data_IF_733924593753
#
_entry.id   IF_733924593753
#
_cell.length_a   1.000
_cell.length_b   1.000
_cell.length_c   1.000
_cell.angle_alpha   90.00
_cell.angle_beta   90.00
_cell.angle_gamma   90.00
#
_symmetry.space_group_name_H-M   'P 1'
#
loop_
_entity.id
_entity.type
_entity.pdbx_description
1 polymer ?
#
# COMPACT_ATOMS: atom_id res chain seq x y z
N UNK A 1 -9.61 -4.96 -2.59
CA UNK A 1 -10.45 -3.63 -2.00
C UNK A 1 -11.57 -2.92 -2.75
N UNK A 2 -12.41 -2.35 -1.79
CA UNK A 2 -13.68 -1.88 -2.05
C UNK A 2 -13.35 -0.30 -1.32
N UNK A 3 -13.92 0.76 -2.06
CA UNK A 3 -13.67 2.12 -1.59
C UNK A 3 -15.04 2.79 -1.37
N UNK A 4 -14.76 4.37 -1.03
CA UNK A 4 -16.40 4.76 -1.04
C UNK A 4 -16.11 6.08 -2.36
N UNK A 5 -15.48 5.70 -2.85
CA UNK A 5 -14.97 7.19 -4.39
C UNK A 5 -14.18 6.47 -5.38
N UNK A 6 -13.82 6.66 -6.44
CA UNK A 6 -13.05 6.23 -7.56
C UNK A 6 -11.55 6.21 -7.12
N UNK A 7 -10.52 5.87 -7.26
CA UNK A 7 -9.63 5.68 -6.92
C UNK A 7 -8.50 5.41 -7.82
N UNK A 8 -7.50 6.50 -8.01
CA UNK A 8 -6.41 6.28 -9.16
C UNK A 8 -5.56 5.45 -8.95
N UNK A 9 -4.77 5.32 -7.98
CA UNK A 9 -3.48 4.81 -7.67
C UNK A 9 -3.77 3.93 -6.14
N UNK A 10 -2.86 2.57 -5.96
CA UNK A 10 -2.61 2.32 -4.84
C UNK A 10 -0.98 1.91 -4.46
N UNK A 11 -0.85 2.05 -2.98
CA UNK A 11 0.19 1.94 -2.07
C UNK A 11 0.23 1.33 -1.06
N UNK A 12 1.53 0.59 -0.78
CA UNK A 12 1.82 0.60 0.44
C UNK A 12 3.04 0.72 1.34
N UNK A 13 3.16 1.03 2.43
CA UNK A 13 4.32 1.87 3.33
C UNK A 13 4.46 0.80 4.88
N UNK A 14 5.90 0.59 4.58
CA UNK A 14 5.83 -0.55 5.85
C UNK A 14 5.59 0.30 6.92
N UNK A 15 5.45 -0.38 7.93
CA UNK A 15 5.38 0.50 9.32
C UNK A 15 7.02 0.05 9.77
N UNK A 16 7.32 1.59 10.36
CA UNK A 16 9.05 1.71 10.60
C UNK A 16 9.39 2.42 12.08
N UNK A 17 10.18 1.75 12.82
CA UNK A 17 10.68 2.93 14.13
C UNK A 17 12.21 3.36 13.02
N UNK A 18 12.00 4.51 13.77
CA UNK A 18 13.36 5.72 13.67
C UNK A 18 14.16 6.01 15.01
N UNK A 19 15.46 5.17 14.67
CA UNK A 19 16.25 5.84 16.01
C UNK A 19 17.53 6.58 15.54
N UNK A 20 18.72 7.19 16.02
CA UNK A 20 19.71 7.76 15.73
C UNK A 20 19.41 8.13 14.25
N UNK A 21 18.45 8.65 13.61
CA UNK A 21 18.40 8.83 12.15
C UNK A 21 18.21 8.04 11.13
N UNK A 22 18.63 6.91 11.88
CA UNK A 22 18.12 5.17 11.12
C UNK A 22 16.87 4.89 10.95
N UNK A 23 16.79 4.41 9.75
CA UNK A 23 15.36 3.85 9.65
C UNK A 23 15.63 2.97 8.39
N UNK A 24 15.50 1.24 8.72
CA UNK A 24 15.99 0.22 7.55
C UNK A 24 15.12 -0.36 7.55
N UNK A 25 13.52 0.14 7.98
CA UNK A 25 12.28 -1.10 7.81
C UNK A 25 11.74 0.16 6.78
N UNK A 26 11.34 1.55 6.64
CA UNK A 26 10.22 2.38 5.81
C UNK A 26 10.63 1.94 4.44
N UNK A 27 9.70 1.27 3.65
CA UNK A 27 9.86 1.51 2.45
C UNK A 27 8.79 1.19 1.75
N UNK A 28 8.66 1.91 0.65
CA UNK A 28 7.02 2.20 -0.42
C UNK A 28 6.89 1.21 -1.34
N UNK A 29 6.15 0.81 -1.39
CA UNK A 29 5.60 0.00 -2.97
C UNK A 29 4.30 0.47 -3.44
N UNK A 30 4.82 0.86 -4.84
CA UNK A 30 3.33 0.77 -5.81
C UNK A 30 2.43 -0.20 -6.12
N UNK A 31 0.91 -0.35 -6.07
CA UNK A 31 0.52 -1.95 -5.88
C UNK A 31 -0.40 -1.58 -7.42
N UNK A 32 -0.26 -2.24 -8.52
CA UNK A 32 -0.72 -2.59 -9.63
C UNK A 32 -2.35 -2.72 -9.70
N UNK A 33 -2.84 -2.27 -10.09
CA UNK A 33 -4.09 -2.77 -10.24
C UNK A 33 -4.66 -3.48 -11.39
N UNK A 34 -4.92 -4.57 -10.70
CA UNK A 34 -5.18 -5.95 -11.77
C UNK A 34 -6.22 -6.17 -12.26
N UNK A 35 -7.33 -5.51 -12.06
CA UNK A 35 -9.03 -5.31 -12.54
C UNK A 35 -9.64 -4.77 -11.23
N UNK A 36 -10.50 -3.97 -12.05
CA UNK A 36 -11.66 -3.09 -11.34
C UNK A 36 -12.91 -3.49 -11.51
N UNK A 37 -13.69 -3.17 -11.02
CA UNK A 37 -15.16 -3.47 -10.75
C UNK A 37 -16.02 -2.63 -9.74
N UNK A 38 -16.78 -1.78 -10.45
CA UNK A 38 -17.21 -0.25 -9.98
C UNK A 38 -15.79 -0.02 -9.23
N UNK A 39 -16.32 0.04 -7.73
CA UNK A 39 -15.38 0.83 -6.37
C UNK A 39 -14.76 -0.23 -6.06
N UNK A 40 -14.69 -1.87 -6.98
CA UNK A 40 -13.74 -2.83 -6.03
C UNK A 40 -12.54 -3.02 -6.90
N UNK A 41 -11.52 -3.28 -6.38
CA UNK A 41 -10.33 -3.05 -6.89
C UNK A 41 -9.16 -4.24 -6.45
N UNK A 42 -8.85 -5.33 -7.82
CA UNK A 42 -7.73 -6.31 -7.62
C UNK A 42 -6.60 -5.65 -7.69
N UNK A 43 -5.89 -6.26 -6.55
CA UNK A 43 -4.39 -5.21 -6.34
C UNK A 43 -3.30 -6.52 -6.96
N UNK A 44 -2.38 -6.14 -7.40
CA UNK A 44 -1.05 -7.36 -7.57
C UNK A 44 -0.22 -7.22 -6.91
N UNK A 45 0.52 -7.78 -5.57
CA UNK A 45 1.31 -7.58 -5.09
C UNK A 45 2.70 -8.41 -5.53
N UNK A 46 3.42 -7.65 -5.30
CA UNK A 46 5.06 -8.53 -5.67
C UNK A 46 5.22 -9.70 -5.08
N UNK A 47 6.27 -10.76 -5.90
CA UNK A 47 6.03 -12.37 -5.03
C UNK A 47 7.35 -12.15 -4.38
N UNK A 48 8.34 -11.59 -5.00
CA UNK A 48 9.41 -11.46 -4.37
C UNK A 48 9.39 -11.15 -3.07
N UNK A 49 9.96 -11.84 -2.23
CA UNK A 49 10.15 -11.83 -0.65
C UNK A 49 11.36 -11.09 -0.38
N UNK A 50 11.97 -10.55 -1.22
CA UNK A 50 13.08 -9.08 -0.76
C UNK A 50 12.41 -7.92 -0.75
N UNK A 51 11.40 -7.91 -2.22
CA UNK A 51 10.46 -6.86 -2.51
C UNK A 51 9.86 -6.17 -1.50
N UNK A 52 8.77 -7.42 -1.06
CA UNK A 52 7.88 -7.75 -0.01
C UNK A 52 8.20 -8.09 1.10
N UNK A 53 8.72 -7.47 2.10
CA UNK A 53 8.78 -8.27 3.05
C UNK A 53 8.02 -8.65 4.61
N UNK A 54 7.65 -9.65 4.49
CA UNK A 54 7.26 -9.99 6.24
C UNK A 54 6.56 -8.93 7.19
N UNK A 55 5.33 -8.45 7.68
CA UNK A 55 5.31 -7.48 8.47
C UNK A 55 4.12 -6.78 8.37
N UNK A 56 3.72 -5.77 9.04
CA UNK A 56 3.01 -4.82 8.94
C UNK A 56 3.34 -3.41 8.06
N UNK A 57 1.57 -3.20 7.22
CA UNK A 57 2.25 -2.57 5.89
C UNK A 57 1.03 -1.33 6.40
N UNK A 58 0.92 -0.07 6.09
CA UNK A 58 -0.21 0.97 5.55
C UNK A 58 0.03 0.87 4.32
N UNK A 59 -1.51 0.30 3.78
CA UNK A 59 -2.18 0.93 2.77
C UNK A 59 -2.88 1.87 2.74
N UNK A 60 -2.59 2.72 1.43
CA UNK A 60 -3.06 4.38 0.56
C UNK A 60 -3.97 3.87 -0.46
N UNK A 61 -4.86 4.05 -0.49
CA UNK A 61 -5.35 4.43 -2.03
C UNK A 61 -5.60 5.94 -2.34
N UNK A 62 -5.60 6.62 -3.51
CA UNK A 62 -5.36 7.82 -4.14
C UNK A 62 -5.40 8.22 -4.79
N UNK A 63 -6.98 9.45 -4.63
CA UNK A 63 -7.57 9.70 -5.75
C UNK A 63 -6.71 10.53 -7.07
N UNK A 64 -7.90 11.12 -8.17
CA UNK A 64 -7.14 11.49 -9.19
C UNK A 64 -6.26 13.05 -9.01
N UNK A 65 -6.86 13.36 -7.46
CA UNK A 65 -6.33 14.69 -7.34
C UNK A 65 -5.12 14.39 -6.62
N UNK A 66 -4.56 12.87 -5.81
CA UNK A 66 -3.18 12.69 -5.49
C UNK A 66 -3.88 13.29 -3.85
N UNK A 67 -5.05 12.86 -3.61
CA UNK A 67 -5.25 12.92 -1.98
C UNK A 67 -4.98 11.74 -1.18
N UNK A 68 -4.12 11.23 -0.52
CA UNK A 68 -4.08 9.97 0.20
C UNK A 68 -5.36 9.29 1.05
N UNK A 69 -6.21 8.11 1.18
CA UNK A 69 -7.00 8.09 1.86
C UNK A 69 -6.13 7.63 3.66
N UNK A 70 -6.89 7.74 4.88
CA UNK A 70 -6.23 6.99 6.02
C UNK A 70 -5.85 5.59 5.67
N UNK A 71 -4.44 5.56 6.26
CA UNK A 71 -3.83 4.14 5.92
C UNK A 71 -4.90 2.98 6.80
N UNK A 72 -4.72 2.02 5.90
CA UNK A 72 -5.15 0.23 6.25
C UNK A 72 -3.96 -0.16 6.68
N UNK A 73 -4.36 -0.50 8.04
CA UNK A 73 -2.93 -1.79 8.17
C UNK A 73 -3.15 -3.27 7.97
N UNK A 74 -2.28 -3.78 6.88
CA UNK A 74 -2.24 -4.99 6.57
C UNK A 74 -1.44 -5.57 6.95
N UNK A 75 -1.31 -6.84 7.17
CA UNK A 75 -0.13 -7.80 7.36
C UNK A 75 0.22 -8.90 6.27
N UNK A 76 1.41 -8.58 6.06
CA UNK A 76 1.93 -9.53 4.93
C UNK A 76 3.00 -11.05 5.52
N UNK A 77 2.27 -12.01 5.30
CA UNK A 77 2.85 -13.60 5.77
C UNK A 77 4.07 -14.12 4.90
#
# INVERSE_FOLDING_TARGET
MTTDRPVASFAIVRLSAVTHTVNNDQRRLALPIASVEGLTYALKLPDDRGTLIAGDWMLFAIDAAGVPSVAKVVRMK
#
